data_IF_251306762539
#
_entry.id   IF_251306762539
#
_cell.length_a   1.000
_cell.length_b   1.000
_cell.length_c   1.000
_cell.angle_alpha   90.00
_cell.angle_beta   90.00
_cell.angle_gamma   90.00
#
_symmetry.space_group_name_H-M   'P 1'
#
loop_
_entity.id
_entity.type
_entity.pdbx_description
1 polymer ?
#
# COMPACT_ATOMS: atom_id res chain seq x y z
N UNK A 1 -2.99 3.89 4.86
CA UNK A 1 -4.69 3.27 4.76
C UNK A 1 -4.79 1.90 4.97
N UNK A 2 -5.47 0.42 5.62
CA UNK A 2 -5.45 -0.67 5.45
C UNK A 2 -6.80 -0.57 4.73
N UNK A 3 -6.90 -1.79 4.08
CA UNK A 3 -7.81 -1.76 2.70
C UNK A 3 -8.35 -3.19 2.75
N UNK A 4 -9.06 -3.60 1.80
CA UNK A 4 -9.43 -5.22 2.33
C UNK A 4 -8.80 -6.17 2.44
N UNK A 5 -8.72 -7.11 3.69
CA UNK A 5 -8.11 -8.45 3.21
C UNK A 5 -8.01 -9.22 2.47
N UNK A 6 -9.09 -9.10 1.55
CA UNK A 6 -8.74 -10.29 0.79
C UNK A 6 -8.41 -8.90 -1.11
N UNK A 7 -6.85 -8.15 -0.81
CA UNK A 7 -6.38 -7.92 -1.47
C UNK A 7 -5.94 -8.66 -2.46
N UNK A 8 -5.33 -9.51 -2.73
CA UNK A 8 -4.99 -10.52 -3.20
C UNK A 8 -5.56 -11.36 -4.42
N UNK A 9 -7.03 -11.61 -3.65
CA UNK A 9 -8.20 -12.15 -4.30
C UNK A 9 -8.77 -11.49 -5.33
N UNK A 10 -9.01 -9.73 -4.78
CA UNK A 10 -9.32 -8.93 -5.39
C UNK A 10 -8.65 -8.35 -6.63
N UNK A 11 -7.14 -8.65 -6.25
CA UNK A 11 -6.10 -8.47 -7.36
C UNK A 11 -6.48 -9.25 -8.67
N UNK A 12 -6.48 -10.58 -8.21
CA UNK A 12 -6.97 -11.62 -9.40
C UNK A 12 -8.35 -11.28 -9.98
N UNK A 13 -9.39 -11.09 -9.35
CA UNK A 13 -10.61 -10.37 -10.17
C UNK A 13 -9.93 -9.76 -10.95
N UNK A 14 -9.93 -8.65 -10.23
CA UNK A 14 -9.38 -7.20 -11.26
C UNK A 14 -8.56 -7.71 -12.78
N UNK A 15 -7.73 -8.42 -12.65
CA UNK A 15 -7.04 -8.83 -14.12
C UNK A 15 -8.06 -9.71 -15.08
N UNK A 16 -8.74 -10.61 -13.87
CA UNK A 16 -10.00 -10.94 -14.77
C UNK A 16 -11.17 -9.89 -15.48
N UNK A 17 -11.17 -8.98 -14.82
CA UNK A 17 -12.49 -8.27 -15.58
C UNK A 17 -11.66 -7.46 -16.44
N UNK A 18 -10.32 -7.56 -16.67
CA UNK A 18 -9.95 -6.11 -17.96
C UNK A 18 -9.49 -7.47 -18.68
N UNK A 19 -8.99 -8.40 -18.36
CA UNK A 19 -9.53 -9.24 -19.62
C UNK A 19 -10.56 -9.66 -20.24
N UNK A 20 -11.93 -9.28 -19.52
CA UNK A 20 -13.35 -9.43 -20.37
C UNK A 20 -13.47 -7.72 -20.83
N UNK A 21 -12.60 -7.13 -21.14
CA UNK A 21 -12.80 -5.41 -21.35
C UNK A 21 -13.83 -4.63 -20.40
N UNK A 22 -13.94 -5.51 -19.10
CA UNK A 22 -15.06 -4.47 -18.32
C UNK A 22 -14.28 -3.22 -16.94
N UNK A 23 -12.83 -3.71 -17.41
CA UNK A 23 -12.19 -2.69 -16.66
C UNK A 23 -11.21 -2.28 -17.56
N UNK A 24 -10.40 -0.85 -17.82
CA UNK A 24 -9.79 -0.43 -18.61
C UNK A 24 -8.23 -0.90 -18.07
N UNK A 25 -8.42 -0.48 -16.97
CA UNK A 25 -6.92 -0.78 -16.45
C UNK A 25 -6.81 -0.59 -15.18
N UNK A 26 -5.47 -0.69 -13.90
CA UNK A 26 -5.75 -0.96 -13.06
C UNK A 26 -6.27 0.64 -11.93
N UNK A 27 -5.92 1.22 -12.05
CA UNK A 27 -6.94 2.77 -12.15
C UNK A 27 -8.16 2.85 -11.67
N UNK A 28 -8.40 1.95 -12.82
CA UNK A 28 -9.70 1.93 -12.61
C UNK A 28 -10.31 0.95 -11.87
N UNK A 29 -9.82 -0.17 -11.70
CA UNK A 29 -10.32 -1.17 -10.33
C UNK A 29 -9.57 -0.21 -9.25
N UNK A 30 -8.57 0.45 -8.62
CA UNK A 30 -7.79 0.85 -7.58
C UNK A 30 -9.73 1.89 -7.28
N UNK A 31 -10.56 2.48 -8.29
CA UNK A 31 -11.23 3.48 -7.89
C UNK A 31 -12.52 2.05 -7.43
N UNK A 32 -12.74 1.43 -8.09
CA UNK A 32 -13.91 0.58 -7.57
C UNK A 32 -13.69 0.00 -6.38
N UNK A 33 -12.22 -0.28 -6.35
CA UNK A 33 -12.27 -0.83 -4.87
C UNK A 33 -12.28 -0.13 -3.54
N UNK A 34 -12.10 1.39 -4.05
CA UNK A 34 -12.00 2.40 -2.84
C UNK A 34 -13.30 2.81 -2.68
N UNK A 35 -14.04 2.57 -3.66
CA UNK A 35 -15.65 2.84 -3.72
C UNK A 35 -16.09 2.07 -2.90
N UNK A 36 -16.07 0.67 -2.96
CA UNK A 36 -16.90 -0.08 -2.83
C UNK A 36 -16.09 -1.15 -1.82
N UNK A 37 -15.22 -1.22 -0.59
CA UNK A 37 -14.56 -1.72 0.29
C UNK A 37 -14.23 -0.77 1.64
N UNK A 38 -14.53 -0.75 2.90
CA UNK A 38 -13.96 -0.02 3.76
C UNK A 38 -12.52 -0.06 3.69
N UNK A 39 -12.17 1.38 3.94
CA UNK A 39 -10.84 1.74 4.59
C UNK A 39 -10.20 2.14 5.41
N UNK A 40 -9.42 1.65 6.11
CA UNK A 40 -8.90 2.33 7.75
C UNK A 40 -7.99 2.98 7.57
N UNK A 41 -8.31 4.36 7.74
CA UNK A 41 -7.07 5.60 7.70
C UNK A 41 -6.60 5.26 9.17
N UNK A 42 -5.04 5.12 9.71
CA UNK A 42 -4.47 4.97 10.19
C UNK A 42 -3.55 6.25 10.29
N UNK A 43 -3.71 7.23 11.51
CA UNK A 43 -3.13 8.19 11.73
C UNK A 43 -2.08 8.24 11.86
N UNK A 44 -0.88 9.25 11.69
CA UNK A 44 0.80 9.02 12.31
C UNK A 44 0.66 9.19 13.76
N UNK A 45 1.01 8.88 14.93
CA UNK A 45 0.93 9.28 15.95
C UNK A 45 2.86 9.18 16.45
N UNK A 46 3.26 10.72 16.48
CA UNK A 46 4.67 11.17 16.67
C UNK A 46 4.69 10.50 18.34
N UNK A 47 3.83 10.73 18.87
CA UNK A 47 3.97 9.93 20.19
C UNK A 47 4.28 8.93 20.90
N UNK A 48 3.87 8.17 19.42
CA UNK A 48 3.73 6.68 20.08
C UNK A 48 5.37 5.94 20.56
N UNK A 49 5.31 5.15 20.75
CA UNK A 49 6.74 4.55 21.53
C UNK A 49 7.73 4.21 20.24
N UNK A 50 6.91 3.28 18.87
CA UNK A 50 7.23 3.31 17.87
C UNK A 50 8.10 4.33 16.89
N UNK A 51 7.72 5.40 17.18
CA UNK A 51 8.22 6.56 16.45
C UNK A 51 9.18 7.56 17.53
N UNK A 52 9.16 7.56 18.64
CA UNK A 52 10.06 8.10 19.60
C UNK A 52 11.78 7.01 19.52
N UNK A 53 11.22 5.51 19.41
CA UNK A 53 12.51 4.34 18.83
C UNK A 53 12.89 5.04 17.62
N UNK A 54 12.56 5.23 16.60
CA UNK A 54 12.57 5.64 14.98
C UNK A 54 13.62 7.01 15.21
N UNK A 55 13.33 7.80 16.10
CA UNK A 55 14.10 9.19 16.15
C UNK A 55 15.25 9.20 16.61
N UNK A 56 15.36 8.05 17.79
CA UNK A 56 16.66 7.67 17.78
C UNK A 56 17.65 6.89 16.99
N UNK A 57 17.04 5.95 16.58
CA UNK A 57 18.18 4.97 15.39
C UNK A 57 17.86 5.77 14.02
N UNK A 58 18.50 7.02 14.21
CA UNK A 58 18.66 7.59 12.69
C UNK A 58 19.82 6.86 11.93
N UNK A 59 19.90 6.15 10.90
CA UNK A 59 20.73 5.13 10.48
C UNK A 59 21.96 6.08 9.84
N UNK A 60 23.03 5.80 10.43
CA UNK A 60 24.22 6.39 9.77
C UNK A 60 23.79 5.45 8.12
N UNK A 61 23.30 5.55 7.28
CA UNK A 61 23.59 5.59 6.34
C UNK A 61 24.55 5.29 5.42
N UNK A 62 25.36 4.62 5.99
CA UNK A 62 26.52 4.08 5.13
C UNK A 62 26.03 3.95 4.05
N UNK A 63 26.49 5.00 2.98
CA UNK A 63 26.17 4.93 1.12
C UNK A 63 26.75 3.50 1.15
N UNK A 64 26.58 2.90 0.50
CA UNK A 64 27.08 1.38 -0.25
C UNK A 64 27.89 1.82 -1.25
N UNK A 65 29.06 1.94 -0.80
CA UNK A 65 30.09 2.43 -2.02
C UNK A 65 29.39 1.16 -3.67
N UNK A 66 29.19 2.12 -4.55
CA UNK A 66 29.24 1.46 -5.78
C UNK A 66 29.88 0.64 -6.46
N UNK A 67 30.48 -1.14 -5.89
CA UNK A 67 30.90 -1.96 -7.05
C UNK A 67 30.77 -1.46 -8.34
N UNK A 68 31.82 -1.43 -8.81
CA UNK A 68 32.33 -0.74 -10.41
C UNK A 68 32.05 -2.49 -10.77
#
# INVERSE_FOLDING_TARGET
MAGPVEASTLGNIGIQLMTLDELNNIDDFRQVVSANYDLTTYIPNPDSEIARHVAQFQPKRQTKELCA
#
